data_IF_544179489969
#
_entry.id   IF_544179489969
#
_cell.length_a   1.000
_cell.length_b   1.000
_cell.length_c   1.000
_cell.angle_alpha   90.00
_cell.angle_beta   90.00
_cell.angle_gamma   90.00
#
_symmetry.space_group_name_H-M   'P 1'
#
loop_
_entity.id
_entity.type
_entity.pdbx_description
1 polymer ?
#
# COMPACT_ATOMS: atom_id res chain seq x y z
N UNK A 1 8.49 35.06 -70.51
CA UNK A 1 7.76 33.99 -71.19
C UNK A 1 8.00 32.56 -70.21
N UNK A 2 7.01 32.51 -69.07
CA UNK A 2 5.82 32.17 -68.53
C UNK A 2 6.11 30.46 -69.41
N UNK A 3 5.57 29.58 -68.34
CA UNK A 3 4.69 29.76 -67.09
C UNK A 3 4.69 28.23 -66.11
N UNK A 4 4.75 28.03 -65.31
CA UNK A 4 3.75 27.06 -64.45
C UNK A 4 3.38 26.30 -64.62
N UNK A 5 2.27 24.99 -64.62
CA UNK A 5 1.32 25.30 -63.75
C UNK A 5 1.03 24.46 -63.01
N UNK A 6 0.64 24.98 -61.44
CA UNK A 6 -0.03 23.88 -59.94
C UNK A 6 -0.96 22.83 -60.97
N UNK A 7 -0.84 21.77 -60.27
CA UNK A 7 -1.93 21.27 -59.92
C UNK A 7 -2.05 20.88 -58.34
N UNK A 8 -3.45 21.72 -58.04
CA UNK A 8 -3.97 21.15 -56.59
C UNK A 8 -4.07 19.91 -56.63
N UNK A 9 -3.43 18.94 -54.70
CA UNK A 9 -4.22 18.23 -54.54
C UNK A 9 -4.52 19.05 -52.49
N UNK A 10 -5.84 19.47 -52.43
CA UNK A 10 -6.10 19.27 -51.58
C UNK A 10 -6.60 18.23 -51.09
N UNK A 11 -5.80 17.42 -50.27
CA UNK A 11 -6.38 16.41 -49.84
C UNK A 11 -6.21 17.08 -48.11
N UNK A 12 -7.81 17.02 -47.81
CA UNK A 12 -7.87 17.29 -46.07
C UNK A 12 -7.69 15.95 -45.28
N UNK A 13 -6.73 15.73 -44.48
CA UNK A 13 -6.52 14.82 -44.09
C UNK A 13 -6.93 15.36 -42.85
N UNK A 14 -8.63 15.08 -42.52
CA UNK A 14 -9.04 15.23 -41.10
C UNK A 14 -8.99 13.47 -40.65
N UNK A 15 -8.20 13.67 -39.64
CA UNK A 15 -8.69 12.32 -38.92
C UNK A 15 -7.08 11.49 -38.75
N UNK A 16 -6.54 11.82 -37.30
CA UNK A 16 -5.85 10.80 -36.53
C UNK A 16 -5.38 11.51 -34.81
N UNK A 17 -5.92 12.47 -34.65
CA UNK A 17 -5.53 12.99 -33.40
C UNK A 17 -6.10 11.36 -32.08
N UNK A 18 -5.10 10.59 -32.01
CA UNK A 18 -5.58 9.92 -30.89
C UNK A 18 -4.83 10.93 -29.84
N UNK A 19 -5.83 11.32 -29.37
CA UNK A 19 -5.36 12.39 -28.00
C UNK A 19 -4.42 11.32 -27.10
N UNK A 20 -3.02 11.91 -26.72
CA UNK A 20 -2.86 11.84 -25.78
C UNK A 20 -3.46 13.13 -25.39
N UNK A 21 -4.33 12.87 -23.89
CA UNK A 21 -4.81 13.82 -22.49
C UNK A 21 -3.43 14.15 -21.98
N UNK A 22 -3.14 15.23 -23.10
CA UNK A 22 -1.32 15.79 -23.06
C UNK A 22 -1.52 16.14 -21.11
N UNK A 23 -0.02 15.80 -21.25
CA UNK A 23 0.92 16.78 -19.42
C UNK A 23 0.61 18.22 -20.02
N UNK A 24 -1.06 18.90 -19.57
CA UNK A 24 -1.18 20.12 -19.49
C UNK A 24 -1.25 20.33 -18.26
N UNK A 25 -0.51 22.07 -17.97
CA UNK A 25 -0.38 22.42 -16.76
C UNK A 25 -1.43 22.35 -15.71
N UNK A 26 -2.55 22.24 -15.93
CA UNK A 26 -3.70 22.14 -14.49
C UNK A 26 -3.38 20.17 -14.14
N UNK A 27 -3.01 19.57 -15.25
CA UNK A 27 -2.89 18.25 -14.98
C UNK A 27 -2.00 17.85 -14.11
N UNK A 28 -0.57 18.93 -14.44
CA UNK A 28 0.68 18.68 -14.09
C UNK A 28 0.26 19.21 -12.17
N UNK A 29 -0.11 20.21 -12.13
CA UNK A 29 -0.76 20.77 -10.97
C UNK A 29 -1.32 19.95 -10.21
N UNK A 30 -2.26 19.10 -10.60
CA UNK A 30 -3.10 18.47 -9.82
C UNK A 30 -2.14 17.05 -9.62
N UNK A 31 -1.22 16.42 -10.50
CA UNK A 31 -0.37 15.33 -9.94
C UNK A 31 -0.08 15.80 -8.18
N UNK A 32 0.71 17.17 -8.91
CA UNK A 32 1.80 17.69 -7.97
C UNK A 32 0.97 17.64 -6.61
N UNK A 33 -0.41 17.73 -6.58
CA UNK A 33 -0.90 18.20 -5.45
C UNK A 33 -1.75 16.81 -4.65
N UNK A 34 -2.19 15.94 -5.53
CA UNK A 34 -2.86 14.50 -4.94
C UNK A 34 -2.30 13.45 -4.99
N UNK A 35 -0.49 13.02 -5.73
CA UNK A 35 -0.10 12.00 -5.69
C UNK A 35 1.33 12.61 -5.01
N UNK A 36 2.36 13.36 -5.46
CA UNK A 36 3.21 13.63 -4.96
C UNK A 36 3.50 13.73 -3.37
N UNK A 37 4.67 13.80 -2.21
CA UNK A 37 4.68 13.91 -1.29
C UNK A 37 4.58 15.16 -0.84
N UNK A 38 4.16 15.90 0.50
CA UNK A 38 4.82 17.30 0.98
C UNK A 38 5.71 17.56 0.78
N UNK A 39 6.56 18.80 0.26
CA UNK A 39 8.32 18.99 0.32
C UNK A 39 8.55 18.73 -0.44
N UNK A 40 8.05 18.02 -1.75
CA UNK A 40 9.11 18.20 -2.77
C UNK A 40 9.59 19.16 -3.34
N UNK A 41 10.96 19.16 -4.28
CA UNK A 41 10.98 20.40 -4.46
C UNK A 41 10.35 20.09 -5.92
N UNK A 42 10.63 21.70 -6.64
CA UNK A 42 10.44 21.75 -8.05
C UNK A 42 11.11 20.50 -8.95
N UNK A 43 12.66 20.66 -9.15
CA UNK A 43 13.41 19.85 -9.45
C UNK A 43 12.79 18.40 -9.75
N UNK A 44 13.06 17.97 -8.15
CA UNK A 44 12.21 16.50 -8.40
C UNK A 44 10.71 16.20 -8.74
N UNK A 45 9.76 16.85 -8.60
CA UNK A 45 9.06 16.98 -9.07
C UNK A 45 9.17 17.19 -10.89
N UNK A 46 9.51 18.38 -11.58
CA UNK A 46 10.39 17.94 -13.01
C UNK A 46 10.21 17.00 -13.35
N UNK A 47 11.75 16.33 -12.72
CA UNK A 47 11.94 14.93 -12.61
C UNK A 47 11.26 13.62 -12.95
N UNK A 48 10.09 13.81 -11.77
CA UNK A 48 9.56 12.96 -11.98
C UNK A 48 8.30 12.59 -13.03
N UNK A 49 8.31 14.10 -13.17
CA UNK A 49 7.31 14.35 -14.56
C UNK A 49 7.77 13.96 -15.75
N UNK A 50 8.68 14.38 -16.06
CA UNK A 50 9.75 13.73 -17.25
C UNK A 50 9.69 12.11 -17.04
N UNK A 51 10.24 11.76 -15.94
CA UNK A 51 9.85 10.47 -15.98
C UNK A 51 8.44 9.70 -16.38
N UNK A 52 7.53 10.37 -16.26
CA UNK A 52 6.00 9.88 -16.24
C UNK A 52 5.67 10.15 -17.96
N UNK A 53 6.59 11.03 -18.13
CA UNK A 53 5.99 11.28 -19.89
C UNK A 53 6.91 10.01 -20.26
N UNK A 54 8.40 9.75 -20.37
CA UNK A 54 9.10 9.10 -20.65
C UNK A 54 9.05 7.67 -20.98
N UNK A 55 8.63 7.11 -19.73
CA UNK A 55 8.20 5.85 -19.46
C UNK A 55 6.67 5.52 -20.03
N UNK A 56 5.78 6.48 -20.17
CA UNK A 56 4.34 6.00 -20.64
C UNK A 56 3.74 5.87 -19.53
N UNK A 57 3.53 5.97 -18.45
CA UNK A 57 3.54 5.49 -16.77
C UNK A 57 2.35 6.82 -16.37
N UNK A 58 1.23 6.60 -15.95
CA UNK A 58 0.49 7.96 -15.58
C UNK A 58 0.11 7.43 -14.21
N UNK A 59 0.55 8.81 -13.36
CA UNK A 59 0.76 8.69 -11.77
C UNK A 59 -0.53 8.98 -11.07
N UNK A 60 -1.44 9.37 -11.89
CA UNK A 60 -3.42 9.20 -11.46
C UNK A 60 -3.71 8.29 -11.80
N UNK A 61 -3.12 7.19 -12.84
CA UNK A 61 -3.97 5.92 -12.89
C UNK A 61 -2.93 4.81 -11.41
N UNK A 62 -2.14 5.04 -10.70
CA UNK A 62 -1.24 4.85 -9.78
C UNK A 62 -0.72 3.68 -10.32
N UNK A 63 0.03 3.98 -11.92
CA UNK A 63 1.16 3.35 -12.93
C UNK A 63 2.46 3.74 -12.38
N UNK A 64 2.64 5.09 -11.93
CA UNK A 64 3.66 5.42 -11.12
C UNK A 64 3.59 5.74 -9.84
N UNK A 65 4.58 5.98 -9.00
CA UNK A 65 4.64 6.72 -7.56
C UNK A 65 5.51 7.73 -7.27
N UNK A 66 5.72 8.87 -6.59
CA UNK A 66 6.82 9.43 -6.25
C UNK A 66 6.76 8.95 -4.47
N UNK A 67 8.15 8.78 -4.68
CA UNK A 67 8.38 7.62 -3.08
C UNK A 67 9.25 8.42 -2.41
N UNK A 68 9.36 8.79 -1.20
CA UNK A 68 10.23 9.33 -0.19
C UNK A 68 11.83 8.18 -0.41
N UNK A 69 12.48 8.56 -0.54
CA UNK A 69 13.47 7.75 0.07
C UNK A 69 15.01 8.60 0.88
N UNK A 70 15.19 7.62 1.64
CA UNK A 70 16.77 8.07 2.47
C UNK A 70 17.77 7.97 1.85
N UNK A 71 18.71 8.95 1.20
CA UNK A 71 19.74 8.93 0.63
C UNK A 71 21.10 9.15 1.58
N UNK A 72 22.13 8.65 1.78
CA UNK A 72 23.16 9.16 2.44
C UNK A 72 23.87 9.88 1.43
N UNK A 73 23.79 11.36 1.80
CA UNK A 73 24.93 12.23 1.06
C UNK A 73 26.36 12.76 1.75
N UNK A 74 26.53 11.94 2.61
CA UNK A 74 27.72 11.92 3.61
C UNK A 74 28.27 10.91 3.31
N UNK A 75 29.53 10.95 3.86
CA UNK A 75 30.95 9.73 4.01
C UNK A 75 30.57 9.00 4.85
N UNK A 76 30.76 7.83 4.42
CA UNK A 76 31.13 6.74 5.84
C UNK A 76 31.32 7.25 7.50
N UNK A 77 31.95 8.11 7.37
CA UNK A 77 32.52 8.53 8.64
C UNK A 77 31.45 10.03 9.04
N UNK A 78 31.04 10.55 8.28
CA UNK A 78 30.03 11.48 8.42
C UNK A 78 28.95 11.10 7.67
N UNK A 79 27.67 10.41 7.48
CA UNK A 79 26.69 10.44 6.88
C UNK A 79 25.72 11.50 6.89
N UNK A 80 25.33 11.87 5.99
CA UNK A 80 24.36 12.95 5.90
C UNK A 80 23.05 12.18 5.02
N UNK A 81 22.38 12.05 6.01
CA UNK A 81 20.76 11.15 5.80
C UNK A 81 20.01 12.33 4.72
N UNK A 82 19.85 12.45 3.63
CA UNK A 82 18.72 13.69 3.21
C UNK A 82 17.83 12.76 2.74
N UNK A 83 16.65 12.99 2.80
CA UNK A 83 15.29 12.45 1.89
C UNK A 83 15.19 12.93 0.14
N UNK A 84 15.24 12.29 -0.59
CA UNK A 84 14.68 12.62 -1.61
C UNK A 84 14.00 11.63 -2.51
N UNK A 85 12.98 12.12 -3.91
CA UNK A 85 11.74 12.02 -4.02
C UNK A 85 11.77 11.32 -4.97
N UNK A 86 12.11 9.55 -5.64
CA UNK A 86 12.16 9.47 -5.98
C UNK A 86 10.85 8.78 -7.40
N UNK A 87 11.30 8.55 -8.95
CA UNK A 87 10.04 7.59 -9.56
C UNK A 87 10.46 6.47 -9.33
N UNK A 88 9.42 5.74 -9.35
CA UNK A 88 8.95 4.27 -8.65
C UNK A 88 7.99 3.61 -9.51
N UNK A 89 8.37 2.96 -10.41
CA UNK A 89 7.24 2.11 -11.50
C UNK A 89 6.21 1.64 -10.50
N UNK A 90 4.83 1.16 -10.95
CA UNK A 90 4.08 -0.18 -10.44
C UNK A 90 4.24 -1.34 -11.49
N UNK A 91 4.44 -2.71 -11.07
CA UNK A 91 4.25 -3.87 -11.89
C UNK A 91 2.79 -3.87 -12.92
N UNK A 92 1.89 -3.33 -12.34
CA UNK A 92 0.37 -3.03 -12.32
C UNK A 92 0.65 -2.15 -13.54
N UNK A 93 1.40 -0.62 -13.46
CA UNK A 93 1.63 -0.22 -14.23
C UNK A 93 2.22 -0.45 -15.82
N UNK A 94 3.70 -1.04 -15.39
CA UNK A 94 4.18 -1.01 -16.90
C UNK A 94 3.37 -3.17 -17.15
N UNK A 95 2.32 -3.15 -16.30
CA UNK A 95 1.12 -4.37 -17.87
C UNK A 95 0.12 -3.84 -18.52
N UNK A 96 -0.27 -2.70 -17.91
CA UNK A 96 -0.93 -1.83 -18.47
C UNK A 96 -0.43 -1.23 -19.88
N UNK A 97 0.87 -0.91 -19.61
CA UNK A 97 1.80 -0.37 -20.78
C UNK A 97 2.14 -0.94 -21.78
N UNK A 98 2.17 -2.25 -21.41
CA UNK A 98 2.36 -3.44 -22.17
C UNK A 98 1.17 -3.55 -23.15
N UNK A 99 -0.14 -3.99 -22.88
CA UNK A 99 -1.35 -4.00 -23.37
C UNK A 99 -1.66 -2.92 -24.41
N UNK A 100 -0.84 -2.01 -23.95
CA UNK A 100 -0.78 -0.82 -25.07
C UNK A 100 -0.66 -0.84 -26.37
N UNK A 101 0.50 -1.95 -26.24
CA UNK A 101 1.54 -1.97 -27.48
C UNK A 101 0.87 -3.05 -28.51
N UNK A 102 0.47 -2.60 -29.49
CA UNK A 102 -0.25 -3.50 -30.54
C UNK A 102 0.26 -4.89 -30.84
N UNK A 103 1.78 -4.97 -31.01
CA UNK A 103 2.73 -6.30 -31.09
C UNK A 103 2.46 -7.01 -29.91
N UNK A 104 2.10 -6.39 -28.58
CA UNK A 104 1.25 -7.42 -27.54
C UNK A 104 0.84 -8.90 -27.96
N UNK A 105 1.06 -9.88 -27.40
CA UNK A 105 0.31 -10.86 -27.39
C UNK A 105 0.14 -11.69 -26.35
N UNK A 106 0.33 -11.27 -25.30
CA UNK A 106 0.45 -11.31 -24.06
C UNK A 106 1.49 -11.88 -22.52
N UNK A 107 1.61 -11.85 -21.48
CA UNK A 107 2.46 -12.34 -20.44
C UNK A 107 1.60 -13.46 -19.70
N UNK A 108 2.54 -14.23 -19.60
CA UNK A 108 2.35 -15.09 -18.61
C UNK A 108 3.48 -15.57 -17.58
N UNK A 109 3.30 -15.77 -16.12
CA UNK A 109 3.81 -15.77 -14.91
C UNK A 109 3.52 -16.68 -14.05
N UNK A 110 3.74 -17.55 -13.37
CA UNK A 110 4.11 -18.61 -12.22
C UNK A 110 5.14 -18.60 -11.24
N UNK A 111 5.03 -18.36 -10.11
CA UNK A 111 5.65 -18.84 -8.86
C UNK A 111 5.87 -20.72 -8.97
N UNK A 112 7.44 -20.89 -8.41
CA UNK A 112 7.50 -22.63 -8.50
C UNK A 112 7.83 -22.77 -7.28
N UNK A 113 7.12 -24.27 -7.30
CA UNK A 113 7.43 -24.69 -5.91
C UNK A 113 8.38 -26.16 -6.21
N UNK A 114 9.18 -26.26 -4.82
CA UNK A 114 10.03 -27.47 -5.28
C UNK A 114 9.87 -29.05 -5.75
N UNK A 115 7.88 -28.53 -5.33
CA UNK A 115 7.72 -30.45 -6.30
C UNK A 115 6.84 -30.11 -7.49
N UNK A 116 6.89 -28.81 -8.10
CA UNK A 116 6.24 -28.66 -9.35
C UNK A 116 7.18 -29.67 -10.59
N UNK A 117 6.25 -29.69 -11.68
CA UNK A 117 7.06 -30.03 -12.86
C UNK A 117 7.50 -28.93 -13.84
N UNK A 118 8.58 -28.57 -13.97
CA UNK A 118 9.34 -27.27 -14.73
C UNK A 118 10.01 -27.36 -15.75
N UNK A 119 9.43 -27.09 -17.36
CA UNK A 119 10.89 -27.58 -17.90
C UNK A 119 10.39 -26.14 -18.57
N UNK A 120 11.51 -25.30 -18.46
CA UNK A 120 12.23 -23.94 -19.43
C UNK A 120 12.77 -24.23 -20.60
N UNK A 121 12.81 -24.14 -22.32
CA UNK A 121 12.96 -24.21 -23.14
C UNK A 121 13.70 -22.62 -23.59
N UNK A 122 14.90 -21.85 -23.05
CA UNK A 122 15.33 -20.49 -23.40
C UNK A 122 15.10 -20.34 -25.06
N UNK A 123 16.05 -21.74 -25.23
CA UNK A 123 15.93 -21.46 -27.09
C UNK A 123 14.65 -21.21 -27.42
N UNK A 124 13.61 -22.02 -27.59
CA UNK A 124 12.46 -22.02 -27.96
C UNK A 124 11.58 -20.89 -27.53
N UNK A 125 11.99 -20.53 -26.34
CA UNK A 125 10.81 -19.35 -25.29
C UNK A 125 9.84 -20.36 -25.03
N UNK A 126 9.71 -21.48 -24.95
CA UNK A 126 8.73 -22.52 -24.46
C UNK A 126 8.91 -22.73 -22.82
N UNK A 127 7.53 -22.83 -22.03
CA UNK A 127 7.57 -23.31 -20.16
C UNK A 127 6.42 -23.98 -20.37
N UNK A 128 7.27 -25.22 -20.05
CA UNK A 128 5.95 -26.79 -19.57
C UNK A 128 6.00 -26.31 -17.83
N UNK A 129 5.34 -25.73 -17.22
CA UNK A 129 4.83 -26.10 -15.84
C UNK A 129 3.96 -26.80 -15.49
N UNK A 130 3.75 -27.65 -14.89
CA UNK A 130 2.85 -28.66 -14.34
C UNK A 130 2.66 -28.60 -12.54
N UNK A 131 1.74 -28.29 -12.59
CA UNK A 131 1.56 -28.71 -10.70
C UNK A 131 0.46 -28.87 -9.98
N UNK A 132 0.16 -29.55 -8.99
CA UNK A 132 -0.92 -29.67 -7.98
C UNK A 132 -1.34 -28.62 -7.20
N UNK A 133 -2.28 -27.61 -7.46
CA UNK A 133 -2.09 -26.67 -6.26
C UNK A 133 -2.73 -27.26 -5.02
N UNK A 134 -2.97 -28.62 -4.78
CA UNK A 134 -3.58 -29.21 -3.64
C UNK A 134 -2.58 -29.61 -2.75
N UNK A 135 -1.16 -29.98 -3.52
CA UNK A 135 -0.13 -30.33 -3.10
C UNK A 135 1.10 -29.71 -3.01
N UNK A 136 0.97 -28.12 -3.06
CA UNK A 136 1.91 -27.82 -2.75
C UNK A 136 2.31 -27.48 -1.81
N UNK A 137 2.89 -28.56 -0.79
CA UNK A 137 3.70 -27.84 0.30
C UNK A 137 5.23 -27.58 0.86
N UNK A 138 6.14 -27.80 -0.63
CA UNK A 138 7.47 -27.11 -0.46
C UNK A 138 7.66 -25.71 -0.17
N UNK A 139 9.02 -25.85 -0.62
CA UNK A 139 9.95 -24.75 -0.49
C UNK A 139 9.80 -23.93 -1.57
N UNK A 140 9.66 -22.41 -1.84
CA UNK A 140 9.50 -21.49 -3.17
C UNK A 140 10.42 -21.88 -3.80
N UNK A 141 10.82 -22.08 -4.83
CA UNK A 141 12.28 -22.14 -5.61
C UNK A 141 12.40 -20.90 -6.55
N UNK A 142 11.44 -20.23 -6.87
CA UNK A 142 11.94 -19.31 -7.92
C UNK A 142 10.21 -18.74 -8.28
N UNK A 143 10.31 -18.00 -9.84
CA UNK A 143 9.35 -17.93 -10.43
C UNK A 143 9.97 -17.34 -11.98
N UNK A 144 8.76 -18.08 -13.22
CA UNK A 144 9.38 -17.91 -14.13
C UNK A 144 8.24 -16.44 -15.07
N UNK A 145 8.42 -15.46 -15.70
CA UNK A 145 7.66 -15.02 -16.54
C UNK A 145 7.97 -15.50 -18.20
N UNK A 146 6.92 -15.11 -18.88
CA UNK A 146 7.01 -15.10 -20.24
C UNK A 146 5.91 -14.45 -21.01
N UNK A 147 6.91 -13.67 -22.32
CA UNK A 147 5.95 -12.37 -22.85
C UNK A 147 6.42 -12.35 -24.35
N UNK A 148 4.70 -12.70 -25.52
CA UNK A 148 5.12 -12.99 -26.27
C UNK A 148 4.79 -11.85 -27.07
N UNK A 149 5.39 -11.28 -28.18
CA UNK A 149 5.15 -10.05 -29.37
C UNK A 149 5.01 -10.74 -30.22
N UNK A 150 4.27 -9.71 -31.71
CA UNK A 150 4.35 -10.21 -32.88
C UNK A 150 5.30 -10.16 -33.51
N UNK A 151 5.96 -11.25 -33.83
CA UNK A 151 6.93 -10.96 -35.07
C UNK A 151 8.90 -10.89 -34.53
N UNK A 152 8.53 -11.59 -33.11
CA UNK A 152 9.60 -11.69 -32.34
C UNK A 152 9.31 -13.07 -31.64
N UNK A 153 11.08 -13.59 -31.11
CA UNK A 153 10.83 -15.12 -30.27
C UNK A 153 10.35 -14.10 -29.25
N UNK A 154 9.29 -15.43 -28.14
CA UNK A 154 9.13 -15.45 -26.89
C UNK A 154 10.54 -14.72 -26.27
N UNK A 155 9.90 -14.03 -25.11
CA UNK A 155 11.09 -13.75 -24.21
C UNK A 155 10.61 -14.49 -22.45
N UNK A 156 11.69 -15.56 -22.03
CA UNK A 156 11.55 -16.13 -21.36
C UNK A 156 12.73 -15.50 -19.90
N UNK A 157 11.79 -15.16 -18.48
CA UNK A 157 12.94 -15.02 -17.72
C UNK A 157 12.95 -16.04 -16.46
N UNK A 158 13.79 -16.73 -15.56
CA UNK A 158 13.71 -17.52 -14.31
C UNK A 158 14.53 -16.68 -13.47
N UNK A 159 13.58 -16.58 -12.04
CA UNK A 159 14.52 -15.78 -11.27
C UNK A 159 14.53 -16.84 -9.90
N UNK A 160 15.71 -16.76 -9.31
CA UNK A 160 15.98 -17.77 -8.20
C UNK A 160 15.43 -16.94 -7.13
N UNK A 161 14.24 -17.63 -6.28
CA UNK A 161 13.77 -16.89 -5.01
C UNK A 161 14.95 -16.81 -4.21
N UNK A 162 15.78 -17.30 -3.64
CA UNK A 162 17.02 -17.24 -2.96
C UNK A 162 17.97 -15.81 -3.47
N UNK A 163 17.98 -15.31 -4.62
CA UNK A 163 18.35 -14.04 -4.96
C UNK A 163 17.63 -12.95 -4.47
N UNK A 164 16.53 -13.04 -4.49
CA UNK A 164 15.60 -12.00 -4.58
C UNK A 164 14.47 -12.11 -3.23
N UNK A 165 14.87 -12.90 -2.42
CA UNK A 165 13.59 -12.71 -0.89
C UNK A 165 14.49 -11.35 -0.22
N UNK A 166 13.59 -10.46 0.13
CA UNK A 166 14.16 -9.42 1.05
C UNK A 166 13.69 -9.56 2.01
N UNK A 167 14.38 -9.08 3.33
CA UNK A 167 13.91 -9.05 4.49
C UNK A 167 12.78 -8.00 4.98
N UNK A 168 11.76 -8.03 4.53
CA UNK A 168 10.75 -7.16 4.71
C UNK A 168 9.74 -8.07 5.43
N UNK A 169 8.51 -7.16 5.50
CA UNK A 169 7.47 -7.73 5.95
C UNK A 169 5.93 -8.35 4.89
N UNK A 170 6.44 -7.62 3.74
CA UNK A 170 5.60 -7.98 2.65
C UNK A 170 6.12 -9.21 1.71
N UNK A 171 7.25 -9.52 1.88
CA UNK A 171 7.86 -10.98 0.88
C UNK A 171 7.88 -12.03 2.40
N UNK A 172 8.06 -11.72 3.29
CA UNK A 172 7.69 -12.64 4.46
C UNK A 172 5.83 -12.99 4.44
N UNK A 173 5.22 -12.39 4.33
CA UNK A 173 3.37 -11.99 3.96
C UNK A 173 3.20 -13.01 2.58
N UNK A 174 3.72 -12.17 1.09
CA UNK A 174 3.33 -12.69 0.12
C UNK A 174 4.23 -13.26 -0.53
N UNK A 175 5.60 -14.09 -0.35
CA UNK A 175 6.33 -14.46 -1.00
C UNK A 175 6.75 -14.63 -2.37
N UNK A 176 5.22 -15.99 -2.44
CA UNK A 176 4.63 -15.90 -3.88
C UNK A 176 4.66 -14.98 -4.62
N UNK A 177 3.94 -13.81 -4.19
CA UNK A 177 3.38 -12.96 -5.53
C UNK A 177 4.20 -11.87 -5.63
N UNK A 178 5.18 -11.87 -4.28
CA UNK A 178 6.63 -10.88 -4.69
C UNK A 178 7.31 -11.16 -5.78
N UNK A 179 8.11 -12.37 -5.91
CA UNK A 179 8.65 -12.82 -6.86
C UNK A 179 8.44 -13.12 -7.93
N UNK A 180 7.23 -13.45 -8.12
CA UNK A 180 6.38 -13.59 -9.70
C UNK A 180 6.37 -11.72 -10.22
N UNK A 181 5.98 -11.38 -9.29
CA UNK A 181 6.27 -9.32 -9.80
C UNK A 181 7.06 -9.51 -10.56
N UNK A 182 8.32 -9.76 -9.89
CA UNK A 182 9.75 -9.59 -10.02
C UNK A 182 10.23 -10.02 -11.39
N UNK A 183 9.62 -11.15 -11.29
CA UNK A 183 9.50 -11.99 -12.97
C UNK A 183 9.07 -11.60 -13.57
N UNK A 184 7.48 -10.75 -14.03
CA UNK A 184 6.68 -9.98 -14.60
C UNK A 184 7.32 -8.84 -15.51
N UNK A 185 8.26 -8.20 -14.47
CA UNK A 185 8.68 -6.83 -14.92
C UNK A 185 10.21 -6.93 -15.89
N UNK A 186 10.96 -7.89 -15.30
CA UNK A 186 12.21 -8.07 -15.95
C UNK A 186 11.82 -9.04 -17.07
N UNK A 187 10.73 -9.84 -17.73
CA UNK A 187 10.31 -10.46 -18.63
C UNK A 187 10.06 -9.13 -19.54
N UNK A 188 9.32 -8.39 -19.20
CA UNK A 188 8.87 -6.57 -19.55
C UNK A 188 10.12 -5.90 -20.39
N UNK A 189 11.33 -6.12 -19.24
CA UNK A 189 11.94 -5.35 -19.41
C UNK A 189 12.94 -6.11 -20.46
N UNK A 190 13.03 -7.50 -20.64
CA UNK A 190 14.04 -7.83 -21.60
C UNK A 190 12.76 -8.20 -23.11
N UNK A 191 11.57 -7.92 -22.78
CA UNK A 191 10.63 -7.99 -24.36
C UNK A 191 10.24 -6.32 -24.55
N UNK A 192 10.31 -5.19 -23.97
CA UNK A 192 10.62 -4.15 -24.77
C UNK A 192 11.51 -3.11 -24.03
N UNK A 193 12.88 -2.99 -24.50
CA UNK A 193 13.85 -2.72 -23.45
C UNK A 193 13.78 -0.78 -23.74
N UNK A 194 12.78 -0.53 -25.06
CA UNK A 194 13.29 0.85 -24.78
C UNK A 194 11.92 1.50 -24.04
N UNK A 195 11.08 1.03 -24.01
CA UNK A 195 9.90 1.39 -22.89
C UNK A 195 9.97 1.34 -21.73
N UNK A 196 10.28 -0.25 -20.98
CA UNK A 196 10.90 -0.84 -19.41
C UNK A 196 11.94 -0.69 -19.21
N UNK A 197 13.17 -0.28 -20.47
CA UNK A 197 14.69 -0.30 -19.82
C UNK A 197 14.74 0.68 -18.83
N UNK A 198 15.25 -0.04 -17.84
CA UNK A 198 15.79 0.76 -16.41
C UNK A 198 14.69 1.05 -15.54
N UNK A 199 13.51 0.55 -15.81
CA UNK A 199 12.39 0.72 -14.78
C UNK A 199 11.84 -0.72 -13.83
N UNK A 200 12.55 -0.52 -12.97
CA UNK A 200 12.59 -1.53 -11.40
C UNK A 200 11.84 -1.34 -10.74
N UNK A 201 11.06 -1.95 -10.03
CA UNK A 201 10.12 -1.90 -9.23
C UNK A 201 10.68 -1.93 -7.33
N UNK A 202 9.95 -1.45 -6.58
CA UNK A 202 10.06 -1.68 -5.35
C UNK A 202 10.72 -2.87 -4.91
N UNK A 203 10.05 -3.82 -5.02
CA UNK A 203 10.59 -5.29 -4.78
C UNK A 203 11.43 -6.01 -5.47
N UNK A 204 12.39 -5.41 -6.68
CA UNK A 204 13.78 -5.68 -7.59
C UNK A 204 14.48 -4.82 -6.23
N UNK A 205 13.78 -3.94 -5.71
CA UNK A 205 15.50 -2.68 -4.95
C UNK A 205 16.09 -2.81 -3.88
N UNK A 206 16.76 -3.15 -3.03
CA UNK A 206 17.27 -3.28 -1.78
C UNK A 206 16.09 -2.68 -1.25
N UNK A 207 16.25 -3.26 0.01
CA UNK A 207 15.20 -2.77 1.19
C UNK A 207 15.73 -1.85 1.94
N UNK A 208 17.06 -1.79 2.10
CA UNK A 208 17.76 -1.01 2.92
C UNK A 208 17.83 0.79 2.57
N UNK A 209 17.03 0.68 1.13
CA UNK A 209 17.19 2.00 0.40
C UNK A 209 15.77 2.23 0.72
N UNK A 210 15.17 1.62 1.36
CA UNK A 210 13.43 2.08 1.92
C UNK A 210 13.26 2.01 3.45
N UNK A 211 13.54 2.78 4.60
CA UNK A 211 12.84 3.09 5.44
C UNK A 211 11.58 3.67 5.37
N UNK A 212 10.71 2.36 5.26
CA UNK A 212 9.24 3.12 5.99
C UNK A 212 9.18 4.26 6.75
N UNK A 213 8.50 4.95 6.94
CA UNK A 213 7.99 5.79 7.81
C UNK A 213 6.11 5.24 7.78
N UNK A 214 6.17 4.74 8.84
CA UNK A 214 4.50 4.58 8.65
C UNK A 214 4.52 5.93 9.54
N UNK A 215 4.05 6.85 8.32
CA UNK A 215 3.31 7.82 8.61
C UNK A 215 2.22 7.75 9.58
N UNK A 216 1.56 8.44 10.78
CA UNK A 216 0.40 8.43 11.09
C UNK A 216 -1.02 9.23 10.15
N UNK A 217 -0.59 9.65 9.58
CA UNK A 217 -1.49 10.37 8.45
C UNK A 217 -1.63 9.70 6.96
N UNK A 218 -3.06 9.03 6.92
CA UNK A 218 -4.32 8.59 5.85
C UNK A 218 -3.46 7.53 5.59
N UNK A 219 -3.61 6.26 5.23
CA UNK A 219 -3.54 5.07 4.65
C UNK A 219 -4.49 5.60 3.82
N UNK A 220 -4.33 6.20 2.33
CA UNK A 220 -5.22 5.51 0.75
C UNK A 220 -5.22 4.28 0.94
N UNK A 221 -6.20 3.70 0.73
CA UNK A 221 -6.74 1.74 0.37
C UNK A 221 -5.87 1.54 -0.56
N UNK A 222 -4.85 1.11 -0.64
CA UNK A 222 -4.27 -0.27 -1.59
C UNK A 222 -4.96 -1.42 -0.72
N UNK A 223 -5.84 -1.69 -0.57
CA UNK A 223 -6.84 -2.50 -0.04
C UNK A 223 -6.24 -3.92 -1.54
N UNK A 224 -5.18 -4.85 -1.02
CA UNK A 224 -5.24 -6.21 -2.21
C UNK A 224 -6.62 -7.33 -2.27
N UNK A 225 -6.86 -6.65 -3.07
CA UNK A 225 -8.26 -7.30 -3.63
C UNK A 225 -7.84 -9.08 -3.44
N UNK A 226 -8.16 -9.46 -2.11
CA UNK A 226 -8.30 -10.60 -2.21
C UNK A 226 -7.69 -11.35 -0.30
N UNK A 227 -7.57 -10.49 0.43
CA UNK A 227 -7.36 -10.32 1.90
C UNK A 227 -8.42 -10.74 2.88
N UNK A 228 -9.26 -12.49 2.77
CA UNK A 228 -9.71 -12.95 3.91
C UNK A 228 -9.91 -14.45 3.69
N UNK A 229 -9.59 -15.17 4.48
CA UNK A 229 -10.21 -16.64 4.07
C UNK A 229 -10.66 -16.75 5.11
N UNK A 230 -12.12 -16.62 5.09
CA UNK A 230 -13.12 -17.09 5.79
C UNK A 230 -14.15 -17.88 5.43
N UNK A 231 -14.71 -18.87 5.93
CA UNK A 231 -15.38 -20.39 5.24
C UNK A 231 -16.61 -20.00 5.03
N UNK A 232 -16.64 -19.47 3.49
CA UNK A 232 -18.01 -19.23 3.10
C UNK A 232 -18.98 -20.77 2.43
N UNK A 233 -19.81 -21.37 3.17
CA UNK A 233 -20.57 -22.15 2.39
C UNK A 233 -21.52 -21.32 1.18
N UNK A 234 -20.99 -21.65 0.05
CA UNK A 234 -21.49 -21.14 -1.09
C UNK A 234 -22.46 -21.83 -1.54
N UNK A 235 -23.86 -21.44 -1.20
CA UNK A 235 -25.06 -21.99 -1.71
C UNK A 235 -25.57 -21.39 -3.00
N UNK A 236 -25.43 -21.56 -4.44
CA UNK A 236 -26.06 -21.13 -5.49
C UNK A 236 -27.31 -21.63 -5.46
N UNK A 237 -28.42 -20.68 -5.52
CA UNK A 237 -29.44 -21.19 -6.27
C UNK A 237 -29.44 -21.26 -7.71
N UNK A 238 -29.75 -22.98 -8.81
CA UNK A 238 -30.02 -23.00 -10.01
C UNK A 238 -30.38 -21.51 -10.66
N UNK A 239 -29.88 -21.42 -11.74
CA UNK A 239 -30.36 -21.10 -12.86
C UNK A 239 -31.13 -21.23 -13.84
N UNK A 240 -32.56 -20.91 -13.61
CA UNK A 240 -33.33 -21.46 -14.92
C UNK A 240 -33.03 -21.14 -16.25
N UNK A 241 -33.16 -21.31 -17.32
CA UNK A 241 -32.70 -21.48 -18.66
C UNK A 241 -33.86 -20.60 -19.76
N UNK A 242 -32.83 -19.35 -19.82
CA UNK A 242 -34.24 -18.54 -21.00
C UNK A 242 -33.45 -18.94 -21.88
N UNK A 243 -34.72 -18.80 -22.82
CA UNK A 243 -34.39 -19.28 -24.47
C UNK A 243 -34.04 -17.60 -25.16
N UNK A 244 -33.55 -17.60 -26.26
CA UNK A 244 -33.15 -17.05 -26.91
C UNK A 244 -34.03 -15.82 -27.66
N UNK A 245 -34.12 -14.41 -27.27
CA UNK A 245 -34.56 -13.29 -28.14
C UNK A 245 -33.78 -13.02 -28.88
N UNK A 246 -33.87 -12.84 -30.13
CA UNK A 246 -33.42 -11.96 -31.44
C UNK A 246 -33.14 -10.01 -31.37
N UNK A 247 -32.38 -10.03 -32.20
CA UNK A 247 -31.46 -8.60 -31.39
C UNK A 247 -32.48 -7.64 -32.10
N UNK A 248 -32.37 -6.24 -31.47
CA UNK A 248 -33.41 -4.90 -31.72
C UNK A 248 -31.93 -3.84 -31.37
N UNK A 249 -31.63 -2.76 -32.43
CA UNK A 249 -30.41 -1.60 -32.13
C UNK A 249 -31.44 -0.29 -31.68
N UNK A 250 -30.63 0.29 -30.99
CA UNK A 250 -30.48 1.47 -30.95
C UNK A 250 -29.53 2.10 -30.20
N UNK A 251 -29.30 3.06 -30.52
CA UNK A 251 -28.32 4.00 -29.49
C UNK A 251 -28.66 4.69 -28.45
N UNK A 252 -28.02 4.90 -27.46
CA UNK A 252 -28.56 6.18 -26.68
C UNK A 252 -27.03 6.15 -25.80
N UNK A 253 -26.91 7.86 -26.30
CA UNK A 253 -25.41 8.68 -25.57
C UNK A 253 -26.06 8.54 -24.14
N UNK A 254 -25.18 8.83 -23.76
CA UNK A 254 -25.06 9.42 -21.83
C UNK A 254 -24.55 10.89 -22.10
N UNK A 255 -25.36 11.93 -21.84
CA UNK A 255 -24.73 12.85 -21.23
C UNK A 255 -24.63 13.27 -19.41
N UNK A 256 -23.34 13.49 -19.31
CA UNK A 256 -23.29 13.75 -17.79
C UNK A 256 -23.30 15.27 -17.59
N UNK A 257 -24.28 15.73 -17.00
CA UNK A 257 -24.43 16.92 -16.29
C UNK A 257 -24.06 17.11 -14.84
N UNK A 258 -23.67 17.55 -14.30
CA UNK A 258 -23.42 17.70 -12.56
C UNK A 258 -24.19 19.14 -12.45
N UNK A 259 -25.16 19.10 -11.25
CA UNK A 259 -25.34 20.63 -10.62
C UNK A 259 -24.34 20.28 -9.55
N UNK A 260 -23.55 21.31 -9.13
CA UNK A 260 -22.85 22.24 -8.02
C UNK A 260 -23.76 22.97 -7.49
N UNK A 261 -24.74 22.93 -6.29
CA UNK A 261 -24.92 24.12 -5.76
C UNK A 261 -24.68 24.61 -4.35
N UNK A 262 -24.09 25.54 -3.71
CA UNK A 262 -23.12 26.13 -2.39
C UNK A 262 -24.79 26.86 -1.56
N UNK A 263 -24.47 26.60 -0.65
CA UNK A 263 -25.20 26.48 0.81
C UNK A 263 -24.30 27.28 1.11
N UNK A 264 -25.38 28.86 1.61
CA UNK A 264 -24.40 29.82 2.67
C UNK A 264 -25.62 29.98 4.08
N UNK A 265 -25.12 30.12 5.03
CA UNK A 265 -25.45 30.41 6.41
C UNK A 265 -26.61 31.10 6.54
N UNK A 266 -27.25 30.75 7.45
CA UNK A 266 -28.11 31.79 8.53
C UNK A 266 -28.47 31.34 10.07
N UNK A 267 -28.01 32.40 11.06
CA UNK A 267 -28.99 31.74 12.32
C UNK A 267 -29.12 32.77 13.18
N UNK A 268 -29.99 33.36 14.22
CA UNK A 268 -31.05 32.21 14.73
C UNK A 268 -32.31 32.93 15.52
N UNK A 269 -33.31 32.17 15.79
CA UNK A 269 -33.97 32.97 17.08
C UNK A 269 -35.05 31.72 17.72
N UNK A 270 -34.87 31.82 18.79
CA UNK A 270 -35.59 31.26 19.78
C UNK A 270 -37.29 30.99 19.70
N UNK A 271 -38.56 30.13 20.78
CA UNK A 271 -37.87 29.52 22.21
C UNK A 271 -39.43 29.08 21.83
N UNK A 272 -39.24 28.18 22.94
CA UNK A 272 -40.66 27.18 23.62
C UNK A 272 -40.61 25.66 24.01
N UNK A 273 -40.08 25.68 25.08
CA UNK A 273 -40.37 24.43 25.58
C UNK A 273 -41.65 24.36 26.47
N UNK A 274 -41.99 23.24 27.66
CA UNK A 274 -41.20 21.99 27.82
C UNK A 274 -42.66 20.56 28.15
N UNK A 275 -42.14 19.74 27.81
CA UNK A 275 -42.36 18.47 29.11
C UNK A 275 -41.69 17.15 28.79
N UNK A 276 -40.95 16.92 30.13
CA UNK A 276 -40.48 16.16 31.05
C UNK A 276 -40.06 14.19 30.42
N UNK A 277 -38.62 14.17 30.51
CA UNK A 277 -38.07 12.65 31.67
C UNK A 277 -37.78 11.87 30.49
N UNK A 278 -36.71 11.27 31.18
CA UNK A 278 -35.51 11.31 31.36
C UNK A 278 -34.05 11.10 31.47
N UNK A 279 -32.85 11.86 31.31
CA UNK A 279 -31.32 11.38 30.81
C UNK A 279 -30.70 9.56 31.00
N UNK A 280 -30.18 9.27 30.03
CA UNK A 280 -29.32 7.92 30.64
C UNK A 280 -27.43 8.46 30.84
N UNK A 281 -27.52 7.93 32.28
CA UNK A 281 -25.58 8.30 32.26
C UNK A 281 -24.50 7.95 31.44
N UNK A 282 -23.84 9.08 31.69
CA UNK A 282 -22.53 8.88 30.94
C UNK A 282 -21.62 7.72 31.56
N UNK A 283 -21.02 6.98 30.26
CA UNK A 283 -20.56 5.67 30.66
C UNK A 283 -19.53 5.72 31.46
N UNK A 284 -19.11 4.90 32.56
CA UNK A 284 -17.88 4.57 32.98
C UNK A 284 -16.52 4.51 32.37
N UNK A 285 -15.22 4.65 32.53
CA UNK A 285 -14.27 4.17 31.82
C UNK A 285 -14.29 2.93 31.90
N UNK A 286 -13.84 2.01 31.34
CA UNK A 286 -13.67 0.32 31.65
C UNK A 286 -12.17 0.57 32.33
N UNK A 287 -11.57 -0.61 33.40
CA UNK A 287 -10.23 -0.04 33.88
C UNK A 287 -9.61 -1.24 32.85
N UNK A 288 -8.57 -0.26 32.44
CA UNK A 288 -7.51 -0.67 31.49
C UNK A 288 -6.79 -1.80 32.41
N UNK A 289 -6.53 -2.93 31.78
CA UNK A 289 -6.28 -4.59 32.42
C UNK A 289 -4.75 -4.23 31.75
N UNK A 290 -3.16 -2.96 32.29
CA UNK A 290 -2.22 -3.03 31.86
C UNK A 290 -1.47 -4.18 32.45
N UNK A 291 -0.96 -4.57 31.83
CA UNK A 291 0.11 -5.92 32.39
C UNK A 291 1.80 -5.28 32.18
N UNK A 292 2.32 -5.51 33.07
CA UNK A 292 4.10 -4.77 33.24
C UNK A 292 4.98 -6.19 32.55
N UNK A 293 5.29 -5.56 31.72
CA UNK A 293 6.34 -6.48 30.09
C UNK A 293 7.46 -7.04 30.80
N UNK A 294 7.61 -6.60 31.85
CA UNK A 294 9.27 -6.97 32.16
C UNK A 294 10.03 -6.78 33.89
N UNK A 295 11.21 -7.05 33.76
CA UNK A 295 11.20 -6.99 35.52
C UNK A 295 10.55 -8.36 36.66
N UNK A 296 10.75 -8.46 37.62
CA UNK A 296 10.46 -8.97 38.45
C UNK A 296 8.84 -9.27 38.72
N UNK A 297 8.18 -8.34 38.23
CA UNK A 297 6.86 -8.33 38.24
C UNK A 297 5.75 -8.55 36.62
N UNK A 298 6.81 -9.17 36.10
CA UNK A 298 6.57 -9.41 34.43
C UNK A 298 5.30 -10.90 34.54
N UNK A 299 4.08 -9.63 34.08
CA UNK A 299 3.39 -11.00 33.25
C UNK A 299 1.88 -10.33 34.68
N UNK A 300 2.40 -9.97 35.67
CA UNK A 300 1.14 -9.09 36.63
C UNK A 300 0.40 -8.10 35.74
N UNK A 301 -1.10 -7.93 36.32
CA UNK A 301 -1.54 -6.59 35.78
C UNK A 301 -0.99 -5.48 36.95
N UNK A 302 -1.31 -4.00 36.25
CA UNK A 302 -0.87 -3.13 37.51
C UNK A 302 -2.14 -3.13 38.35
N UNK A 303 -3.23 -3.63 38.15
CA UNK A 303 -4.38 -3.48 39.64
C UNK A 303 -3.54 -4.68 40.51
N UNK A 304 -3.14 -5.54 40.22
CA UNK A 304 -2.36 -6.73 41.14
C UNK A 304 -1.52 -6.23 42.11
N UNK A 305 -0.58 -4.77 41.40
CA UNK A 305 0.75 -4.73 42.35
C UNK A 305 0.63 -3.78 43.42
N UNK A 306 0.85 -3.34 44.64
CA UNK A 306 1.15 -2.45 45.15
C UNK A 306 1.93 -1.10 44.40
N UNK A 307 1.26 0.11 45.35
CA UNK A 307 1.92 1.72 44.13
C UNK A 307 3.54 1.54 44.67
N UNK A 308 3.74 0.79 45.75
CA UNK A 308 5.23 0.63 45.71
C UNK A 308 6.07 -0.36 44.70
N UNK A 309 5.28 -1.54 44.31
CA UNK A 309 5.98 -2.27 43.51
C UNK A 309 6.05 -2.16 42.23
N UNK A 310 4.91 -0.94 42.02
CA UNK A 310 4.63 -0.64 40.31
C UNK A 310 5.62 0.90 39.71
N UNK A 311 5.47 1.61 41.56
CA UNK A 311 7.22 2.35 41.11
C UNK A 311 7.99 1.90 40.65
N UNK A 312 8.49 0.71 41.63
CA UNK A 312 9.99 -0.24 41.47
C UNK A 312 10.13 -0.07 39.85
N UNK A 313 9.05 -0.84 39.27
CA UNK A 313 8.96 -1.10 37.67
C UNK A 313 9.44 -0.40 36.91
N UNK A 314 8.60 1.50 37.09
CA UNK A 314 8.90 2.31 36.66
C UNK A 314 10.16 2.83 36.14
N UNK A 315 10.63 2.47 37.47
CA UNK A 315 12.13 3.10 37.33
C UNK A 315 13.14 2.00 37.11
N UNK A 316 12.66 0.82 36.75
CA UNK A 316 13.63 -0.29 36.62
C UNK A 316 13.51 -0.32 34.95
N UNK A 317 12.70 -0.07 34.61
CA UNK A 317 12.33 0.58 32.88
C UNK A 317 12.93 1.52 32.42
N UNK A 318 13.43 2.85 33.37
CA UNK A 318 13.55 4.08 33.19
C UNK A 318 15.04 3.51 32.78
N UNK A 319 15.84 3.03 33.82
CA UNK A 319 16.99 2.71 34.32
C UNK A 319 18.08 1.74 33.06
N UNK A 320 16.80 0.62 32.38
CA UNK A 320 17.16 -0.07 31.22
C UNK A 320 16.97 0.81 30.21
N UNK A 321 16.48 1.67 30.12
CA UNK A 321 15.89 2.39 28.63
C UNK A 321 16.99 3.56 28.67
N UNK A 322 17.90 3.95 29.94
CA UNK A 322 18.92 4.80 29.75
C UNK A 322 19.89 4.23 29.61
N UNK A 323 20.68 2.91 30.18
CA UNK A 323 21.21 1.82 29.97
C UNK A 323 21.29 1.61 28.09
N UNK A 324 20.54 1.06 27.24
CA UNK A 324 20.06 0.86 25.91
C UNK A 324 18.92 1.53 25.01
N UNK A 325 19.41 2.73 25.08
CA UNK A 325 18.29 3.28 24.23
C UNK A 325 17.93 2.94 23.10
N UNK A 326 18.60 2.56 22.54
CA UNK A 326 18.18 1.64 21.07
C UNK A 326 18.68 0.04 21.07
N UNK A 327 18.31 -0.28 22.07
CA UNK A 327 17.80 -1.77 21.71
C UNK A 327 16.69 -1.99 20.91
N UNK A 328 16.83 -3.29 20.36
CA UNK A 328 14.96 -3.54 19.61
C UNK A 328 14.12 -3.89 20.56
N UNK A 329 14.04 -4.35 21.64
CA UNK A 329 12.72 -4.26 22.43
C UNK A 329 12.76 -2.89 23.27
N UNK A 330 13.53 -2.07 22.82
CA UNK A 330 13.41 -0.43 23.39
C UNK A 330 12.10 0.39 23.52
N UNK A 331 11.89 0.22 22.27
CA UNK A 331 10.11 0.67 21.64
C UNK A 331 8.95 -0.22 22.68
N UNK A 332 8.70 -1.31 22.79
CA UNK A 332 8.09 -1.76 23.15
C UNK A 332 8.35 -1.58 25.33
N UNK A 333 9.25 -1.46 25.34
CA UNK A 333 9.30 -0.62 26.68
C UNK A 333 8.86 0.39 27.42
N UNK A 334 9.53 1.53 26.38
CA UNK A 334 8.55 2.69 26.35
C UNK A 334 7.40 2.71 26.45
N UNK A 335 6.58 2.14 25.19
CA UNK A 335 4.64 1.87 25.42
C UNK A 335 4.62 1.49 26.73
N UNK A 336 4.75 0.58 27.30
CA UNK A 336 4.83 -0.61 28.28
C UNK A 336 4.94 0.70 29.32
N UNK A 337 6.30 1.35 29.50
CA UNK A 337 6.46 2.55 30.56
C UNK A 337 4.91 3.37 30.75
N UNK A 338 4.91 4.38 29.33
CA UNK A 338 4.16 4.81 29.48
C UNK A 338 2.37 4.82 29.98
N UNK A 339 2.07 3.50 29.82
CA UNK A 339 1.13 2.65 30.32
C UNK A 339 0.98 2.34 31.84
N UNK A 340 2.09 1.82 32.67
CA UNK A 340 2.21 2.13 33.81
C UNK A 340 2.39 3.61 34.37
N UNK A 341 2.90 4.44 33.63
CA UNK A 341 3.03 5.94 34.64
C UNK A 341 1.21 6.53 34.11
N UNK A 342 1.02 6.01 33.50
CA UNK A 342 -0.58 6.37 33.08
C UNK A 342 -1.83 5.86 34.19
N UNK A 343 -1.63 4.61 34.46
CA UNK A 343 -2.31 3.77 35.67
C UNK A 343 -1.79 4.69 37.01
N UNK A 344 -0.47 4.56 37.34
CA UNK A 344 -0.48 5.58 38.69
C UNK A 344 -0.66 7.11 38.64
N UNK A 345 -0.41 7.49 37.63
CA UNK A 345 -1.53 9.14 37.47
C UNK A 345 -2.83 8.25 37.77
N UNK A 346 -3.46 7.64 37.30
CA UNK A 346 -4.88 7.44 37.36
C UNK A 346 -4.88 7.26 39.04
N UNK A 347 -4.27 6.48 39.93
CA UNK A 347 -4.35 6.24 41.20
C UNK A 347 -3.83 7.11 41.84
N UNK A 348 -3.47 8.12 41.52
CA UNK A 348 -2.82 9.06 42.11
C UNK A 348 -4.34 10.05 42.08
N UNK A 349 -5.08 10.23 41.08
CA UNK A 349 -6.17 10.68 41.09
C UNK A 349 -7.44 10.47 41.99
N UNK A 350 -7.86 9.20 42.01
CA UNK A 350 -8.39 8.64 43.48
C UNK A 350 -8.26 8.54 44.30
N UNK A 351 -9.00 9.74 45.36
CA UNK A 351 -8.81 9.90 46.80
C UNK A 351 -9.30 8.17 47.46
N UNK A 352 -8.26 7.71 48.17
CA UNK A 352 -8.06 6.42 48.88
C UNK A 352 -9.51 6.68 49.94
N UNK A 353 -10.55 6.05 49.94
CA UNK A 353 -11.60 5.83 50.54
C UNK A 353 -10.98 5.17 51.72
N UNK A 354 -11.28 6.23 52.67
CA UNK A 354 -10.82 5.62 54.16
C UNK A 354 -12.07 4.54 54.62
N UNK A 355 -11.80 3.89 54.82
CA UNK A 355 -13.17 3.09 55.46
C UNK A 355 -13.46 3.30 56.98
N UNK A 356 -14.81 3.57 56.77
CA UNK A 356 -15.49 4.15 57.66
C UNK A 356 -15.98 2.85 58.76
N UNK A 357 -14.91 3.21 59.88
CA UNK A 357 -15.01 2.24 60.85
C UNK A 357 -16.89 2.38 61.12
N UNK A 358 -17.36 0.95 61.53
CA UNK A 358 -19.21 1.11 62.23
C UNK A 358 -18.84 0.69 63.50
N UNK A 359 -18.45 2.06 64.35
CA UNK A 359 -19.08 1.72 65.62
C UNK A 359 -20.14 1.89 65.91
N UNK A 360 -21.24 0.64 65.82
CA UNK A 360 -22.84 0.36 66.47
C UNK A 360 -22.50 -0.43 67.66
N UNK A 361 -23.25 0.53 68.52
CA UNK A 361 -23.24 0.59 69.72
C UNK A 361 -24.85 -0.85 70.00
N UNK A 362 -24.72 -1.87 70.68
CA UNK A 362 -25.61 -2.21 71.38
C UNK A 362 -25.96 -2.47 72.72
N UNK A 363 -27.06 -1.52 73.51
CA UNK A 363 -27.52 -1.94 74.76
C UNK A 363 -27.49 -2.90 75.05
N UNK A 364 -27.33 -3.85 76.24
CA UNK A 364 -27.60 -4.19 77.13
C UNK A 364 -26.58 -5.19 77.64
#
# INVERSE_FOLDING_TARGET
>A
MEANPQQKAEGTAAGQGGQHAGWTRERVELVKRTICPRGISEDEFALFIEQCKRSGLDPLLKEAFCVARRQNAGNRERPNWVTKYEFQPSEAGMLARAERFPDFKGIQASAVFAEDDIVVDQGRGEVVHRFNPAKRKGALVGAWSRVVREDKLPVVVWLDFSGYVQQTPLWSKIPTTMIEKCARVAALRKAYPEAFGGLYVREEMPAEDYESHSDEHGSGPYEVLGSKPGPLKASFPPLAPQEPRAPQAAAAQLDIDVPLQPKQAREPTQEAAPAASPEPAAPRPKPSAVVVAFGPHKGKTASELSDDELSESIDLANEKLMEQPRARWAKAMRENLLALEAETELRCRVPASKGGGNGAAHDA
#
